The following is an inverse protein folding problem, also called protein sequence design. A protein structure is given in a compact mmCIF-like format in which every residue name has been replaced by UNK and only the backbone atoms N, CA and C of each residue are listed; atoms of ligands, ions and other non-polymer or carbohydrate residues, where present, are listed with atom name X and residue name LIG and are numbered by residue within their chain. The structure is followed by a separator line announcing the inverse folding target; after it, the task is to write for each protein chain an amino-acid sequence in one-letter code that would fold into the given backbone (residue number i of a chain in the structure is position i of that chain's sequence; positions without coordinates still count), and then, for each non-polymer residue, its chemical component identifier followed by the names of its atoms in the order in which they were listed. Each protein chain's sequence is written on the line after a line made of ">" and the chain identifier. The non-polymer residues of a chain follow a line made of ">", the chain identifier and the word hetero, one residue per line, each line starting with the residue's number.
data_IF_972778791290
#
_entry.id   IF_972778791290
#
_cell.length_a   1.000
_cell.length_b   1.000
_cell.length_c   1.000
_cell.angle_alpha   90.00
_cell.angle_beta   90.00
_cell.angle_gamma   90.00
#
_symmetry.space_group_name_H-M   'P 1'
#
loop_
_entity.id
_entity.type
_entity.pdbx_description
1 polymer ?
#
# COMPACT_ATOMS: atom_id res chain seq x y z
N UNK A 1 -7.27 1.17 -8.69
CA UNK A 1 -8.19 0.59 -9.65
C UNK A 1 -8.02 1.57 -10.77
N UNK A 2 -8.73 2.91 -10.33
CA UNK A 2 -8.54 3.54 -11.56
C UNK A 2 -7.39 3.02 -12.68
N UNK A 3 -6.36 2.72 -12.22
CA UNK A 3 -5.26 1.97 -13.59
C UNK A 3 -6.11 1.12 -14.15
N UNK A 4 -6.32 0.19 -13.43
CA UNK A 4 -6.85 -0.96 -14.28
C UNK A 4 -7.94 -0.70 -15.23
N UNK A 5 -8.91 0.11 -14.67
CA UNK A 5 -10.40 0.16 -15.69
C UNK A 5 -9.61 0.89 -16.92
N UNK A 6 -8.33 1.58 -16.93
CA UNK A 6 -7.93 2.66 -17.99
C UNK A 6 -7.56 1.39 -19.05
N UNK A 7 -6.53 0.51 -18.21
CA UNK A 7 -5.62 -0.47 -18.94
C UNK A 7 -5.75 -2.16 -18.46
N UNK A 8 -6.95 -2.92 -19.15
CA UNK A 8 -6.67 -3.79 -18.51
C UNK A 8 -5.43 -4.96 -18.72
N UNK A 9 -4.47 -4.19 -19.35
CA UNK A 9 -3.21 -5.48 -19.03
C UNK A 9 -2.15 -4.83 -18.55
N UNK A 10 -2.50 -3.92 -17.65
CA UNK A 10 -1.59 -3.06 -16.28
C UNK A 10 -0.64 -4.27 -15.82
N UNK A 11 0.37 -3.98 -16.02
CA UNK A 11 1.43 -4.89 -14.98
C UNK A 11 1.70 -4.78 -13.50
N UNK A 12 1.99 -5.97 -12.72
CA UNK A 12 1.97 -5.34 -11.18
C UNK A 12 3.08 -4.42 -10.91
N UNK A 13 4.26 -4.21 -11.92
CA UNK A 13 5.46 -3.14 -11.52
C UNK A 13 4.42 -1.65 -11.46
N UNK A 14 3.37 -1.25 -12.73
CA UNK A 14 3.03 -0.12 -12.64
C UNK A 14 2.08 0.42 -11.54
N UNK A 15 1.40 -0.95 -10.73
CA UNK A 15 0.51 -0.88 -9.28
C UNK A 15 1.43 -0.76 -8.17
N UNK A 16 3.17 -1.14 -8.47
CA UNK A 16 3.59 -1.11 -7.35
C UNK A 16 4.14 0.50 -7.52
N UNK A 17 4.20 0.84 -8.31
CA UNK A 17 4.83 2.68 -8.77
C UNK A 17 3.44 3.28 -7.84
N UNK A 18 2.33 3.02 -7.97
CA UNK A 18 1.84 3.82 -6.98
C UNK A 18 1.50 3.86 -5.60
N UNK A 19 1.44 2.01 -5.14
CA UNK A 19 1.05 1.38 -4.23
C UNK A 19 2.43 1.00 -3.91
N UNK A 20 3.08 1.76 -2.85
CA UNK A 20 4.37 1.83 -2.52
C UNK A 20 4.90 0.87 -1.37
N UNK A 21 3.72 0.74 -0.75
CA UNK A 21 3.90 -0.17 0.69
C UNK A 21 2.53 -0.46 0.91
N UNK A 22 2.18 -1.30 2.18
CA UNK A 22 1.03 -1.49 3.22
C UNK A 22 0.78 -0.05 3.62
N UNK A 23 0.15 0.19 4.28
CA UNK A 23 -0.24 1.33 5.17
C UNK A 23 -0.77 0.94 6.55
N UNK A 24 -0.17 0.92 7.50
CA UNK A 24 -0.83 0.39 9.20
C UNK A 24 -1.23 1.66 10.02
N UNK A 25 -2.44 1.42 10.48
CA UNK A 25 -2.79 2.18 11.11
C UNK A 25 -2.35 3.04 12.68
N UNK A 26 -1.40 1.87 12.85
CA UNK A 26 -0.22 2.38 13.97
C UNK A 26 0.85 3.58 13.64
N UNK A 27 0.83 3.22 12.12
CA UNK A 27 2.01 4.07 11.68
C UNK A 27 3.42 3.26 11.49
N UNK A 28 4.04 4.03 11.53
CA UNK A 28 5.99 2.89 12.22
C UNK A 28 6.99 3.13 10.53
N UNK A 29 7.78 2.59 10.55
CA UNK A 29 8.61 2.98 9.38
C UNK A 29 8.42 1.39 8.75
N UNK A 30 8.64 1.43 7.28
CA UNK A 30 8.83 -0.32 6.95
C UNK A 30 10.35 -0.10 6.56
N UNK A 31 10.70 -0.77 6.82
CA UNK A 31 12.41 -1.36 6.08
C UNK A 31 12.26 -1.56 5.34
N UNK A 32 12.63 -0.97 4.03
CA UNK A 32 13.14 -1.54 2.80
C UNK A 32 11.99 -2.06 1.74
N UNK A 33 11.71 -2.27 0.78
CA UNK A 33 10.54 -2.41 -0.28
C UNK A 33 10.83 -4.15 -0.83
N UNK A 34 12.25 -4.61 -0.74
CA UNK A 34 12.12 -6.17 -1.28
C UNK A 34 10.70 -7.11 -0.53
N UNK A 35 10.64 -7.04 0.76
CA UNK A 35 9.55 -8.02 1.27
C UNK A 35 7.79 -7.39 0.90
N UNK A 36 8.06 -6.27 0.52
CA UNK A 36 6.63 -5.47 0.00
C UNK A 36 6.46 -6.15 -1.41
N UNK A 37 7.38 -5.96 -2.06
CA UNK A 37 7.28 -6.45 -3.59
C UNK A 37 7.68 -7.86 -3.93
N UNK A 38 7.97 -8.70 -2.90
CA UNK A 38 7.54 -10.19 -2.95
C UNK A 38 6.16 -10.73 -2.22
N UNK A 39 5.97 -9.89 -1.51
CA UNK A 39 4.09 -9.81 -1.46
C UNK A 39 2.84 -9.34 -2.23
N UNK A 40 3.85 -8.51 -2.94
CA UNK A 40 2.67 -8.10 -3.88
C UNK A 40 2.87 -8.79 -5.32
N UNK A 41 3.51 -9.72 -5.20
CA UNK A 41 3.85 -10.90 -6.50
C UNK A 41 3.21 -11.99 -5.91
N UNK A 42 3.53 -12.38 -4.91
CA UNK A 42 3.06 -13.66 -4.50
C UNK A 42 1.78 -13.77 -3.90
N UNK A 43 1.47 -12.68 -2.88
CA UNK A 43 0.27 -13.14 -2.25
C UNK A 43 1.35 -13.22 -0.64
N UNK A 44 2.37 -13.11 -0.53
CA UNK A 44 3.04 -13.55 0.86
C UNK A 44 4.57 -13.31 0.65
N UNK A 45 4.68 -12.79 1.99
CA UNK A 45 5.87 -11.72 1.93
C UNK A 45 5.91 -11.44 3.60
N UNK A 46 7.51 -10.75 3.93
CA UNK A 46 7.78 -10.31 5.30
C UNK A 46 8.32 -9.02 4.76
N UNK A 47 7.60 -8.25 5.75
CA UNK A 47 7.85 -7.04 6.07
C UNK A 47 8.09 -6.61 7.07
N UNK A 48 9.52 -5.86 7.53
CA UNK A 48 9.94 -5.16 8.81
C UNK A 48 9.61 -3.76 8.90
N UNK A 49 8.65 -3.72 9.97
CA UNK A 49 8.02 -2.35 10.50
C UNK A 49 9.03 -2.55 11.91
N UNK A 50 9.87 -0.77 11.94
CA UNK A 50 10.15 -0.51 13.13
C UNK A 50 9.12 0.78 14.23
N UNK A 51 9.25 1.03 14.93
CA UNK A 51 8.92 1.77 15.81
C UNK A 51 9.05 3.23 15.38
N UNK A 52 8.64 4.06 15.16
CA UNK A 52 9.15 5.72 15.25
C UNK A 52 9.40 6.04 16.81
N UNK A 53 10.79 6.41 16.68
CA UNK A 53 11.44 6.97 17.98
C UNK A 53 12.06 8.33 17.82
N UNK A 54 12.46 9.48 18.62
CA UNK A 54 13.13 10.43 18.82
C UNK A 54 14.20 10.55 20.14
N UNK A 55 14.98 10.68 19.99
CA UNK A 55 16.29 10.93 21.13
C UNK A 55 16.11 12.50 21.12
N UNK A 56 15.83 12.26 22.78
CA UNK A 56 15.92 14.07 23.49
C UNK A 56 17.21 13.85 24.39
N UNK A 57 17.49 15.60 24.33
CA UNK A 57 18.77 15.47 25.66
C UNK A 57 17.99 16.64 26.78
N UNK A 58 17.81 15.95 27.75
CA UNK A 58 17.70 16.57 29.13
C UNK A 58 18.39 17.78 29.51
N UNK A 59 17.53 18.86 30.05
CA UNK A 59 18.40 19.76 30.43
C UNK A 59 19.03 19.84 31.91
N UNK A 60 19.52 17.96 32.35
CA UNK A 60 20.10 17.90 33.17
C UNK A 60 21.46 17.15 32.66
N UNK A 61 21.40 16.76 31.15
CA UNK A 61 22.56 16.14 29.85
C UNK A 61 22.14 14.74 30.33
N UNK A 62 20.96 13.93 30.99
CA UNK A 62 20.92 12.90 30.27
C UNK A 62 19.77 13.02 29.05
N UNK A 63 20.12 11.96 28.06
CA UNK A 63 18.86 11.34 27.16
C UNK A 63 17.89 10.80 27.46
N UNK A 64 16.94 10.60 26.52
CA UNK A 64 16.00 9.62 26.58
C UNK A 64 15.32 9.08 25.31
N UNK A 65 14.85 8.45 25.12
CA UNK A 65 14.32 7.92 23.66
C UNK A 65 12.50 7.64 24.07
N UNK A 66 12.12 8.65 23.14
CA UNK A 66 10.54 8.28 23.02
C UNK A 66 10.29 7.41 21.73
N UNK A 67 9.48 6.99 22.41
CA UNK A 67 8.68 6.21 21.11
C UNK A 67 7.53 6.66 20.44
N UNK A 68 6.73 7.07 19.55
CA UNK A 68 5.44 8.14 19.34
C UNK A 68 4.60 6.81 18.22
N UNK A 69 5.46 5.53 18.01
CA UNK A 69 4.47 4.83 17.23
C UNK A 69 5.18 3.34 17.10
N UNK A 70 4.34 2.78 17.01
CA UNK A 70 4.64 0.97 17.41
C UNK A 70 3.94 0.47 15.75
N UNK A 71 5.44 -0.88 15.85
CA UNK A 71 5.26 -1.78 14.59
C UNK A 71 3.68 -2.17 15.13
N UNK A 72 2.42 -2.62 13.87
CA UNK A 72 1.64 -2.94 13.19
C UNK A 72 1.77 -4.77 14.79
N UNK A 73 0.57 -4.49 15.26
CA UNK A 73 -0.21 -5.47 15.96
C UNK A 73 1.09 -5.80 16.96
N UNK A 74 1.87 -4.97 17.78
CA UNK A 74 2.33 -5.08 18.80
C UNK A 74 1.67 -4.57 19.95
N UNK A 75 1.60 -5.34 21.09
CA UNK A 75 1.18 -4.79 22.63
C UNK A 75 2.01 -3.90 23.46
N UNK A 76 1.35 -2.49 23.36
CA UNK A 76 2.55 -1.49 23.94
C UNK A 76 2.75 -1.84 25.50
N UNK A 77 1.65 -2.60 26.53
CA UNK A 77 1.93 -2.83 27.88
C UNK A 77 3.10 -3.85 27.76
N UNK A 78 2.97 -5.44 27.03
CA UNK A 78 3.75 -6.64 26.94
C UNK A 78 5.51 -5.66 26.27
N UNK A 79 5.46 -4.94 25.44
CA UNK A 79 6.65 -4.30 25.23
C UNK A 79 7.28 -3.65 26.44
N UNK A 80 6.66 -2.99 27.09
CA UNK A 80 7.65 -1.81 28.06
C UNK A 80 7.90 -3.09 29.04
N UNK A 81 6.88 -4.26 29.52
CA UNK A 81 7.39 -5.29 30.35
C UNK A 81 8.83 -5.93 29.73
N UNK A 82 8.79 -6.27 28.51
CA UNK A 82 9.86 -6.94 28.00
C UNK A 82 11.46 -6.01 28.10
N UNK A 83 11.05 -4.75 27.86
CA UNK A 83 12.00 -3.45 27.85
C UNK A 83 12.79 -3.82 29.48
N UNK A 84 11.94 -3.33 30.34
CA UNK A 84 12.30 -3.80 31.77
C UNK A 84 13.03 -4.90 32.21
N UNK A 85 12.33 -6.21 31.67
CA UNK A 85 13.12 -7.22 31.93
C UNK A 85 14.25 -7.36 31.42
N UNK A 86 14.56 -7.05 30.32
CA UNK A 86 16.10 -6.83 29.56
C UNK A 86 16.55 -6.24 30.44
N UNK A 87 16.47 -4.78 31.01
CA UNK A 87 17.18 -3.99 31.94
C UNK A 87 17.39 -5.37 32.95
N UNK A 88 16.22 -5.70 33.63
CA UNK A 88 16.93 -6.45 35.11
C UNK A 88 17.68 -7.48 34.87
N UNK A 89 17.67 -8.44 33.67
CA UNK A 89 18.48 -9.19 33.22
C UNK A 89 20.26 -8.52 33.00
N UNK A 90 20.11 -7.25 32.57
CA UNK A 90 21.18 -6.69 32.40
C UNK A 90 21.82 -6.83 30.58
N UNK A 91 21.00 -7.28 30.04
CA UNK A 91 21.12 -7.57 28.44
C UNK A 91 21.26 -6.37 27.87
N UNK A 92 20.48 -5.34 28.68
CA UNK A 92 20.68 -3.70 27.97
C UNK A 92 20.69 -3.16 29.20
N UNK A 93 21.97 -2.49 29.15
CA UNK A 93 22.49 -1.60 30.66
C UNK A 93 22.20 -0.48 29.93
N UNK A 94 22.23 1.01 30.87
CA UNK A 94 22.12 2.12 31.02
C UNK A 94 21.06 3.09 30.70
N UNK A 95 19.54 2.30 31.11
CA UNK A 95 18.11 2.62 31.33
C UNK A 95 18.22 3.04 32.86
N UNK A 96 17.99 4.27 32.96
CA UNK A 96 17.20 4.82 34.17
C UNK A 96 15.89 4.74 34.81
N UNK A 97 14.78 5.07 33.72
CA UNK A 97 13.35 4.66 33.75
C UNK A 97 12.88 4.83 32.89
N UNK A 98 11.61 3.62 32.96
CA UNK A 98 10.72 3.55 31.74
C UNK A 98 8.94 4.04 32.34
N UNK A 99 8.55 4.62 31.57
CA UNK A 99 7.26 5.14 31.93
C UNK A 99 6.73 5.06 30.46
N UNK A 100 5.18 5.23 30.53
CA UNK A 100 4.12 5.39 29.52
C UNK A 100 2.80 6.76 29.77
N UNK A 101 3.92 7.42 28.93
CA UNK A 101 3.10 8.71 28.85
C UNK A 101 1.91 8.77 28.00
N UNK A 102 1.54 8.06 27.36
CA UNK A 102 0.73 7.90 26.06
C UNK A 102 -0.81 8.44 26.69
N UNK A 103 -1.72 8.91 26.00
CA UNK A 103 -2.48 9.97 25.94
C UNK A 103 -3.19 9.52 24.72
N UNK A 104 -4.40 10.44 25.07
CA UNK A 104 -5.56 10.84 23.55
C UNK A 104 -4.90 11.26 22.46
N UNK A 105 -3.85 11.92 22.18
CA UNK A 105 -2.97 12.06 21.86
C UNK A 105 -2.70 11.64 20.44
N UNK A 106 -1.89 10.23 21.50
CA UNK A 106 -1.11 9.21 20.76
C UNK A 106 -0.41 8.50 21.58
N UNK A 107 0.38 7.56 21.29
CA UNK A 107 1.39 6.62 22.36
C UNK A 107 2.82 7.92 22.49
N UNK A 108 3.09 7.26 23.69
CA UNK A 108 4.13 7.94 24.14
C UNK A 108 4.76 6.99 24.75
N UNK A 109 5.82 6.38 24.89
CA UNK A 109 6.90 5.92 25.62
C UNK A 109 8.20 6.23 25.73
N UNK A 110 8.30 6.64 27.08
CA UNK A 110 9.54 7.52 27.54
C UNK A 110 10.37 6.54 28.18
N UNK A 111 11.75 6.51 27.85
CA UNK A 111 12.93 5.88 28.17
C UNK A 111 13.95 6.40 28.41
N UNK A 112 14.65 6.73 30.05
CA UNK A 112 15.26 7.58 30.63
C UNK A 112 16.41 6.64 30.03
N UNK A 113 17.84 7.27 29.94
CA UNK A 113 18.65 6.87 29.94
C UNK A 113 20.20 7.35 30.99
N UNK A 114 20.63 7.46 31.52
CA UNK A 114 22.28 7.15 32.19
C UNK A 114 22.94 7.97 31.37
N UNK A 115 23.40 9.23 31.97
CA UNK A 115 24.13 10.20 31.40
C UNK A 115 25.39 9.94 30.66
N UNK A 116 26.01 8.83 30.82
CA UNK A 116 27.08 8.22 29.99
C UNK A 116 26.82 6.88 29.07
N UNK A 117 25.29 7.06 28.85
CA UNK A 117 25.28 5.85 28.30
C UNK A 117 24.78 6.60 26.99
N UNK A 118 25.27 5.50 25.42
CA UNK A 118 25.05 5.98 24.24
C UNK A 118 23.41 5.70 23.46
N UNK A 119 22.58 6.76 23.57
CA UNK A 119 20.87 6.23 23.22
C UNK A 119 20.61 6.14 21.69
N UNK A 120 21.55 5.55 20.77
CA UNK A 120 22.01 5.10 19.78
C UNK A 120 21.80 3.34 19.66
N UNK A 121 23.01 3.41 20.40
CA UNK A 121 23.67 1.80 20.76
C UNK A 121 22.62 0.78 21.76
N UNK A 122 21.28 1.93 22.60
CA UNK A 122 20.60 1.30 23.11
C UNK A 122 19.62 0.98 22.57
N UNK A 123 19.28 2.04 21.73
CA UNK A 123 18.10 1.83 21.17
C UNK A 123 18.45 0.86 19.62
N UNK A 124 19.31 0.97 19.25
CA UNK A 124 19.68 -0.27 18.33
C UNK A 124 19.59 -1.76 19.45
N UNK A 125 20.61 -1.71 20.47
CA UNK A 125 19.77 -3.07 21.21
C UNK A 125 18.34 -3.43 21.53
N UNK A 126 17.37 -2.44 21.91
CA UNK A 126 16.17 -2.26 21.54
C UNK A 126 15.54 -3.19 20.57
N UNK A 127 15.77 -2.19 19.06
CA UNK A 127 15.47 -3.14 18.01
C UNK A 127 15.73 -4.42 17.69
N UNK A 128 16.93 -5.07 17.96
CA UNK A 128 17.33 -6.35 17.94
C UNK A 128 16.65 -7.00 18.99
N UNK A 129 16.18 -6.67 19.79
CA UNK A 129 15.94 -7.83 21.51
C UNK A 129 14.62 -7.24 21.54
N UNK A 130 13.67 -6.67 20.84
CA UNK A 130 12.42 -6.23 21.21
C UNK A 130 11.55 -5.70 20.12
N UNK A 131 10.40 -5.96 20.02
CA UNK A 131 9.22 -5.76 19.01
C UNK A 131 8.98 -4.17 19.16
N UNK A 132 10.21 -3.09 19.22
CA UNK A 132 10.37 -2.22 18.57
C UNK A 132 10.62 -1.94 17.13
N UNK A 133 11.39 -3.10 16.53
CA UNK A 133 11.24 -3.66 15.45
C UNK A 133 10.56 -5.43 15.33
N UNK A 134 9.86 -5.36 14.24
CA UNK A 134 9.16 -6.58 14.27
C UNK A 134 9.17 -7.09 12.60
N UNK A 135 8.67 -8.04 12.29
CA UNK A 135 8.50 -9.10 10.79
C UNK A 135 7.16 -8.67 10.63
N UNK A 136 6.36 -8.53 9.65
CA UNK A 136 5.09 -8.41 9.79
C UNK A 136 5.11 -9.23 8.58
N UNK A 137 4.19 -10.57 8.78
CA UNK A 137 4.01 -11.56 7.43
C UNK A 137 2.45 -11.14 7.09
N UNK A 138 3.13 -10.82 5.33
CA UNK A 138 1.77 -10.65 5.23
C UNK A 138 1.29 -11.76 4.29
N UNK A 139 -0.18 -12.32 4.34
CA UNK A 139 -0.48 -13.35 3.75
C UNK A 139 -2.15 -12.81 3.06
N UNK A 140 -1.94 -12.29 1.92
CA UNK A 140 -3.26 -12.28 0.75
C UNK A 140 -4.31 -12.74 0.64
N UNK A 141 -4.85 -12.88 1.78
CA UNK A 141 -5.68 -13.78 1.77
C UNK A 141 -7.34 -13.84 1.27
N UNK A 142 -7.99 -14.02 0.08
CA UNK A 142 -9.11 -13.55 0.24
C UNK A 142 -10.40 -14.40 -0.83
N UNK A 143 -11.48 -14.64 -0.43
CA UNK A 143 -12.38 -15.61 -0.66
C UNK A 143 -13.20 -15.09 -2.55
N UNK A 144 -12.68 -15.79 -3.38
CA UNK A 144 -12.89 -15.73 -4.67
C UNK A 144 -14.19 -17.22 -5.26
N UNK A 145 -15.36 -16.35 -5.70
CA UNK A 145 -15.88 -17.40 -5.52
C UNK A 145 -16.33 -18.61 -4.52
N UNK A 146 -16.45 -17.99 -3.58
CA UNK A 146 -16.04 -19.23 -2.00
C UNK A 146 -15.24 -19.24 -1.57
N UNK A 147 -14.44 -19.71 -2.59
CA UNK A 147 -13.02 -20.81 -2.66
C UNK A 147 -12.45 -19.39 -1.77
N UNK A 148 -11.51 -19.57 -0.82
CA UNK A 148 -9.90 -19.01 -0.31
C UNK A 148 -8.54 -19.25 -1.29
N UNK A 149 -8.77 -18.11 -1.51
CA UNK A 149 -7.51 -17.69 -2.28
C UNK A 149 -6.14 -17.02 -1.66
N UNK A 150 -4.90 -17.45 -2.02
CA UNK A 150 -3.85 -16.41 -2.03
C UNK A 150 -3.66 -15.52 -3.13
N UNK A 151 -3.39 -14.26 -2.94
CA UNK A 151 -3.72 -13.45 -4.61
C UNK A 151 -2.59 -12.78 -4.43
N UNK A 152 -1.83 -12.41 -5.71
CA UNK A 152 -0.98 -11.05 -5.94
C UNK A 152 -2.10 -9.78 -5.74
N UNK A 153 -1.31 -8.33 -5.34
CA UNK A 153 -2.35 -7.30 -5.27
C UNK A 153 -2.59 -7.16 -6.47
N UNK A 154 -2.52 -7.21 -7.79
CA UNK A 154 -2.87 -6.91 -9.32
C UNK A 154 -4.09 -8.39 -9.41
N UNK A 155 -4.35 -9.21 -8.86
CA UNK A 155 -5.24 -10.23 -8.73
C UNK A 155 -6.40 -9.50 -7.91
N UNK A 156 -5.96 -9.19 -6.72
CA UNK A 156 -7.02 -8.71 -5.93
C UNK A 156 -7.99 -7.82 -6.16
N UNK A 157 -7.10 -6.77 -7.16
CA UNK A 157 -7.60 -5.68 -7.83
C UNK A 157 -8.11 -6.06 -9.12
N UNK A 158 -8.12 -6.81 -10.11
CA UNK A 158 -8.61 -7.67 -10.69
C UNK A 158 -9.93 -8.14 -10.18
N UNK A 159 -10.00 -8.87 -9.46
CA UNK A 159 -10.85 -9.60 -8.88
C UNK A 159 -12.53 -9.07 -8.13
N UNK A 160 -11.79 -7.49 -7.85
CA UNK A 160 -12.22 -6.71 -7.05
C UNK A 160 -13.49 -5.74 -8.27
N UNK A 161 -12.42 -5.50 -9.44
CA UNK A 161 -13.33 -4.67 -10.58
C UNK A 161 -14.28 -5.80 -11.16
N UNK A 162 -14.33 -6.95 -11.56
CA UNK A 162 -14.72 -7.69 -11.69
C UNK A 162 -16.26 -7.94 -10.95
N UNK A 163 -16.02 -8.12 -9.82
CA UNK A 163 -17.00 -7.77 -9.14
C UNK A 163 -17.91 -6.53 -8.91
N UNK A 164 -17.26 -5.12 -9.01
CA UNK A 164 -17.84 -4.31 -9.35
C UNK A 164 -18.68 -4.10 -10.29
N UNK A 165 -18.30 -4.86 -11.40
CA UNK A 165 -18.73 -5.01 -13.19
C UNK A 165 -20.35 -5.90 -13.01
N UNK A 166 -20.23 -6.52 -12.02
CA UNK A 166 -21.18 -7.62 -11.99
C UNK A 166 -22.94 -6.95 -11.46
N UNK A 167 -21.86 -6.09 -10.00
CA UNK A 167 -22.37 -5.66 -8.90
C UNK A 167 -23.30 -4.52 -9.73
N UNK A 168 -22.76 -3.47 -10.60
CA UNK A 168 -23.05 -2.55 -10.94
C UNK A 168 -23.93 -2.63 -12.48
N UNK A 169 -23.94 -4.16 -13.06
CA UNK A 169 -24.61 -4.48 -14.25
C UNK A 169 -25.74 -4.78 -13.97
N UNK A 170 -26.25 -5.62 -12.38
CA UNK A 170 -27.31 -6.14 -11.67
C UNK A 170 -28.20 -5.28 -11.41
N UNK A 171 -27.85 -3.84 -10.53
CA UNK A 171 -28.08 -3.03 -10.07
C UNK A 171 -29.05 -2.34 -11.52
N UNK A 172 -27.96 -1.88 -12.68
CA UNK A 172 -28.68 -1.31 -13.27
C UNK A 172 -29.43 -1.66 -14.33
N UNK A 173 -29.65 -3.26 -14.15
CA UNK A 173 -30.61 -3.81 -14.91
C UNK A 173 -31.82 -4.04 -14.33
N UNK A 174 -31.78 -3.92 -12.78
CA UNK A 174 -32.53 -3.20 -11.56
C UNK A 174 -33.75 -2.59 -11.83
N UNK A 175 -32.75 -1.15 -11.84
CA UNK A 175 -33.26 0.01 -12.27
C UNK A 175 -34.27 0.56 -13.52
N UNK A 176 -33.37 -0.48 -14.25
CA UNK A 176 -34.17 -0.44 -15.84
C UNK A 176 -35.60 -1.37 -15.84
N UNK A 177 -35.38 -2.31 -15.28
CA UNK A 177 -36.85 -2.99 -15.10
C UNK A 177 -37.68 -2.04 -14.55
N UNK A 178 -37.84 -1.72 -13.01
CA UNK A 178 -38.51 -0.31 -12.44
C UNK A 178 -38.56 0.54 -13.46
N UNK A 179 -37.56 1.14 -14.08
CA UNK A 179 -38.14 2.56 -14.59
C UNK A 179 -39.24 2.10 -15.82
N UNK A 180 -39.02 1.20 -16.26
CA UNK A 180 -39.86 0.58 -17.58
C UNK A 180 -40.99 0.13 -17.23
N UNK A 181 -41.29 -0.58 -16.11
CA UNK A 181 -42.29 -1.12 -15.64
C UNK A 181 -43.20 0.36 -15.14
N UNK A 182 -42.71 1.17 -14.39
CA UNK A 182 -42.92 2.69 -13.95
C UNK A 182 -43.80 3.09 -15.44
N UNK A 183 -42.62 3.26 -16.30
CA UNK A 183 -43.05 4.37 -17.78
C UNK A 183 -44.49 3.43 -18.22
N UNK A 184 -44.10 2.20 -18.17
CA UNK A 184 -45.38 1.63 -18.55
C UNK A 184 -47.09 1.95 -18.12
N UNK A 185 -46.88 2.12 -16.64
CA UNK A 185 -48.11 2.89 -16.09
C UNK A 185 -48.42 3.79 -16.66
N UNK A 186 -47.63 5.15 -16.41
CA UNK A 186 -47.49 6.23 -16.72
C UNK A 186 -47.80 6.76 -18.21
N UNK A 187 -47.25 5.66 -19.25
CA UNK A 187 -48.63 5.74 -20.59
C UNK A 187 -49.62 5.16 -20.61
N UNK A 188 -50.18 4.46 -19.60
CA UNK A 188 -51.67 4.02 -19.02
C UNK A 188 -52.53 5.32 -18.83
N UNK A 189 -51.89 5.47 -18.16
CA UNK A 189 -52.26 6.65 -17.50
C UNK A 189 -52.74 8.00 -18.41
N UNK A 190 -51.48 8.63 -19.05
CA UNK A 190 -51.80 9.34 -19.84
C UNK A 190 -52.76 9.12 -20.84
N UNK A 191 -52.46 8.36 -21.58
CA UNK A 191 -53.86 7.44 -22.60
C UNK A 191 -55.29 8.00 -21.71
N UNK A 192 -55.53 7.49 -20.11
CA UNK A 192 -56.37 7.67 -19.46
C UNK A 192 -57.27 9.13 -19.58
N UNK A 193 -55.86 9.77 -19.04
CA UNK A 193 -55.90 11.28 -19.22
C UNK A 193 -56.51 11.96 -20.39
N UNK A 194 -56.06 11.50 -21.68
CA UNK A 194 -56.41 12.26 -23.14
C UNK A 194 -57.80 12.00 -23.38
N UNK A 195 -58.20 10.69 -23.01
CA UNK A 195 -59.46 10.56 -23.59
C UNK A 195 -60.25 10.31 -21.72
N UNK A 196 -60.51 10.98 -20.78
CA UNK A 196 -61.03 11.07 -19.39
C UNK A 196 -62.74 11.06 -19.56
N UNK A 197 -63.04 11.67 -19.88
CA UNK A 197 -65.19 11.43 -20.60
C UNK A 197 -65.19 10.08 -20.57
N UNK A 198 -64.41 9.98 -21.61
CA UNK A 198 -64.73 8.23 -22.63
C UNK A 198 -64.51 6.97 -21.21
N UNK A 199 -63.20 7.37 -20.59
CA UNK A 199 -62.99 6.42 -19.40
C UNK A 199 -63.83 6.68 -18.66
N UNK A 200 -64.56 7.87 -18.01
CA UNK A 200 -65.70 7.53 -16.82
C UNK A 200 -67.06 7.07 -17.22
N UNK A 201 -67.11 7.40 -18.35
CA UNK A 201 -68.39 6.96 -18.72
C UNK A 201 -68.43 4.97 -18.51
N UNK A 202 -67.14 4.34 -19.25
CA UNK A 202 -67.09 2.89 -19.25
C UNK A 202 -67.18 3.05 -17.60
N UNK A 203 -66.21 3.31 -16.53
CA UNK A 203 -66.40 2.96 -15.68
C UNK A 203 -67.77 3.15 -15.12
N UNK A 204 -68.38 4.35 -14.77
CA UNK A 204 -70.05 4.34 -14.50
C UNK A 204 -70.99 3.30 -15.17
N UNK A 205 -70.82 2.90 -16.57
CA UNK A 205 -71.53 1.84 -16.90
C UNK A 205 -70.92 0.61 -16.71
N UNK A 206 -70.75 0.63 -16.07
CA UNK A 206 -69.99 -1.19 -16.01
C UNK A 206 -70.23 -1.22 -14.62
N UNK A 207 -70.69 -2.75 -14.17
CA UNK A 207 -71.67 -3.11 -13.17
C UNK A 207 -70.47 -3.66 -12.23
N UNK A 208 -69.54 -3.70 -11.89
CA UNK A 208 -68.30 -4.55 -11.15
C UNK A 208 -66.93 -3.63 -12.16
N UNK A 209 -65.79 -3.57 -10.77
CA UNK A 209 -64.41 -3.03 -11.14
C UNK A 209 -63.67 -4.03 -12.34
N UNK A 210 -63.87 -5.36 -12.53
CA UNK A 210 -63.53 -6.25 -13.66
C UNK A 210 -63.68 -5.72 -14.51
N UNK A 211 -65.53 -5.79 -14.83
CA UNK A 211 -65.67 -5.18 -15.95
C UNK A 211 -65.36 -3.70 -16.86
N UNK A 212 -65.21 -2.86 -15.97
CA UNK A 212 -64.45 -1.67 -16.32
C UNK A 212 -63.28 -1.94 -16.62
N UNK A 213 -62.19 -2.68 -15.83
CA UNK A 213 -61.11 -3.16 -17.03
C UNK A 213 -61.19 -4.15 -17.62
N UNK A 214 -61.88 -4.92 -18.35
CA UNK A 214 -61.42 -5.67 -19.38
C UNK A 214 -61.99 -4.90 -20.64
N UNK A 215 -63.00 -3.69 -20.06
CA UNK A 215 -63.42 -2.46 -21.21
C UNK A 215 -62.72 -1.88 -21.70
N UNK A 216 -61.61 -1.05 -20.85
CA UNK A 216 -60.85 -0.32 -20.74
C UNK A 216 -59.47 -1.18 -21.70
N UNK A 217 -59.21 -2.31 -21.90
CA UNK A 217 -58.23 -3.45 -22.26
C UNK A 217 -58.76 -3.23 -23.84
N UNK A 218 -60.10 -3.41 -23.90
CA UNK A 218 -60.41 -3.61 -25.29
C UNK A 218 -60.32 -2.40 -26.08
N UNK A 219 -61.27 -1.54 -25.51
CA UNK A 219 -61.06 0.13 -25.94
C UNK A 219 -59.66 0.84 -26.37
N UNK A 220 -58.79 0.77 -25.79
CA UNK A 220 -57.36 1.62 -25.56
C UNK A 220 -56.18 0.87 -26.02
N UNK A 221 -56.54 -1.02 -25.94
CA UNK A 221 -55.52 -1.49 -26.13
C UNK A 221 -54.33 -1.49 -24.92
N UNK A 222 -54.97 -1.47 -23.59
CA UNK A 222 -53.79 -1.68 -22.41
C UNK A 222 -53.99 -2.71 -22.26
N UNK A 223 -52.63 -2.67 -21.73
CA UNK A 223 -52.38 -3.92 -20.40
C UNK A 223 -53.26 -4.69 -18.92
N UNK A 224 -53.43 -5.13 -18.72
CA UNK A 224 -54.14 -5.45 -17.31
C UNK A 224 -53.62 -4.57 -16.44
N UNK A 225 -52.48 -4.26 -16.37
CA UNK A 225 -51.37 -3.47 -15.25
C UNK A 225 -51.86 -2.34 -15.67
N UNK A 226 -51.84 -1.87 -16.59
CA UNK A 226 -52.14 -0.30 -17.18
C UNK A 226 -53.90 -0.25 -16.95
N UNK A 227 -54.78 -1.07 -17.28
CA UNK A 227 -56.00 -0.71 -16.96
C UNK A 227 -56.23 -1.15 -15.07
N UNK A 228 -55.61 -1.78 -14.17
CA UNK A 228 -56.05 -1.22 -12.91
C UNK A 228 -55.34 0.02 -12.34
N UNK A 229 -54.22 0.30 -12.86
CA UNK A 229 -53.74 1.90 -12.51
C UNK A 229 -54.56 2.54 -12.66
N UNK A 230 -55.85 2.89 -13.71
CA UNK A 230 -56.58 3.35 -13.96
C UNK A 230 -57.66 3.60 -13.13
N UNK A 231 -57.91 2.33 -12.84
CA UNK A 231 -59.36 1.70 -11.98
C UNK A 231 -58.78 2.52 -10.12
N UNK A 232 -57.32 2.26 -10.17
CA UNK A 232 -57.82 3.02 -8.76
C UNK A 232 -56.94 4.42 -8.56
N UNK A 233 -57.03 4.99 -9.64
CA UNK A 233 -57.04 6.41 -9.86
C UNK A 233 -57.90 7.52 -8.90
N UNK A 234 -57.53 8.31 -8.02
CA UNK A 234 -57.73 8.83 -7.51
C UNK A 234 -58.08 10.25 -7.99
N UNK A 235 -59.44 10.84 -7.63
CA UNK A 235 -60.16 11.88 -8.69
C UNK A 235 -59.58 13.11 -8.62
N UNK A 236 -58.60 13.30 -7.75
CA UNK A 236 -57.56 14.44 -7.80
C UNK A 236 -56.87 14.83 -8.86
N UNK A 237 -56.49 12.83 -9.53
CA UNK A 237 -55.46 12.90 -10.61
C UNK A 237 -56.29 13.28 -11.81
N UNK A 238 -57.32 14.07 -12.01
CA UNK A 238 -57.93 14.06 -13.47
C UNK A 238 -57.63 15.66 -12.96
N UNK A 239 -57.25 16.40 -12.79
CA UNK A 239 -56.32 17.79 -12.62
C UNK A 239 -55.13 18.06 -13.74
N UNK A 240 -55.68 18.96 -14.55
CA UNK A 240 -54.61 19.38 -15.68
C UNK A 240 -52.76 19.78 -14.98
N UNK A 241 -53.23 20.21 -13.93
CA UNK A 241 -52.26 20.39 -12.89
C UNK A 241 -51.45 18.79 -12.98
N UNK A 242 -52.04 17.99 -12.85
CA UNK A 242 -51.77 16.52 -12.49
C UNK A 242 -51.28 15.90 -13.66
N UNK A 243 -51.68 16.12 -14.80
CA UNK A 243 -51.32 15.93 -15.94
C UNK A 243 -50.75 16.30 -16.69
N UNK A 244 -49.78 17.31 -16.33
CA UNK A 244 -48.54 18.07 -16.61
C UNK A 244 -47.62 17.25 -15.79
N UNK A 245 -47.88 16.74 -14.29
CA UNK A 245 -46.96 16.01 -13.53
C UNK A 245 -46.45 14.67 -14.43
N UNK A 246 -47.60 14.18 -14.82
CA UNK A 246 -47.44 12.91 -15.15
C UNK A 246 -46.64 12.43 -16.25
N UNK A 247 -46.90 13.64 -17.41
CA UNK A 247 -45.71 14.22 -18.64
C UNK A 247 -44.60 14.22 -18.93
N UNK A 248 -44.54 15.08 -17.61
CA UNK A 248 -43.10 15.49 -17.00
C UNK A 248 -41.94 13.91 -16.45
N UNK A 249 -42.89 13.57 -15.75
CA UNK A 249 -42.54 12.29 -15.06
C UNK A 249 -42.07 11.16 -16.11
N UNK A 250 -42.92 11.27 -16.80
CA UNK A 250 -42.76 10.65 -18.26
C UNK A 250 -41.57 10.68 -19.16
N UNK A 251 -41.42 12.13 -19.44
CA UNK A 251 -40.02 12.68 -20.12
C UNK A 251 -38.56 11.91 -19.29
N UNK A 252 -38.90 12.40 -17.93
CA UNK A 252 -37.72 12.24 -17.03
C UNK A 252 -37.62 10.74 -17.25
N UNK A 253 -37.96 9.75 -16.94
CA UNK A 253 -38.34 8.18 -16.82
C UNK A 253 -37.52 7.80 -18.37
N UNK A 254 -38.24 8.46 -19.82
CA UNK A 254 -37.60 7.95 -21.17
C UNK A 254 -36.00 8.28 -20.83
N UNK A 255 -35.59 9.26 -20.75
CA UNK A 255 -34.23 9.95 -20.40
C UNK A 255 -33.37 8.70 -19.33
N UNK A 256 -34.08 8.41 -18.55
CA UNK A 256 -33.41 7.49 -17.31
C UNK A 256 -33.48 6.24 -18.47
N UNK A 257 -34.53 5.82 -19.16
CA UNK A 257 -34.62 4.32 -19.54
C UNK A 257 -33.67 4.18 -20.72
N UNK A 258 -32.89 5.43 -21.23
CA UNK A 258 -32.06 5.18 -22.47
C UNK A 258 -30.72 5.45 -21.82
N UNK A 259 -30.25 6.02 -20.51
CA UNK A 259 -29.39 6.12 -20.11
C UNK A 259 -28.78 4.58 -19.75
N UNK A 260 -29.60 4.03 -18.71
CA UNK A 260 -29.57 2.68 -18.31
C UNK A 260 -29.33 1.91 -19.09
N UNK A 261 -29.79 1.76 -20.52
CA UNK A 261 -29.89 0.80 -21.76
C UNK A 261 -29.00 1.70 -22.00
N UNK A 262 -27.58 2.87 -22.47
CA UNK A 262 -26.97 3.20 -22.76
C UNK A 262 -25.49 2.29 -22.36
N UNK A 263 -25.52 2.34 -20.73
CA UNK A 263 -24.32 1.72 -19.90
C UNK A 263 -24.39 0.19 -20.02
N UNK A 264 -25.64 -0.36 -20.11
CA UNK A 264 -25.51 -1.90 -20.19
C UNK A 264 -25.04 -2.05 -21.80
N UNK A 265 -25.12 -1.49 -22.42
CA UNK A 265 -24.41 -1.81 -24.40
C UNK A 265 -23.49 -1.35 -24.92
N UNK A 266 -22.78 -0.36 -23.46
CA UNK A 266 -21.18 -0.04 -23.57
C UNK A 266 -20.64 0.20 -22.60
N UNK A 267 -19.68 -1.08 -22.41
CA UNK A 267 -18.70 -1.15 -21.52
C UNK A 267 -17.76 -0.21 -21.11
N UNK A 268 -17.26 0.64 -22.20
CA UNK A 268 -17.02 1.86 -21.66
C UNK A 268 -17.64 2.87 -20.54
N UNK A 269 -18.90 2.98 -21.14
CA UNK A 269 -19.62 3.80 -20.25
C UNK A 269 -19.91 2.86 -19.16
N UNK A 270 -19.87 1.52 -18.47
CA UNK A 270 -20.46 0.91 -17.34
C UNK A 270 -18.88 0.85 -16.58
N UNK A 271 -17.68 0.74 -17.33
CA UNK A 271 -16.33 1.72 -16.14
C UNK A 271 -16.12 2.65 -16.00
N UNK A 272 -16.77 3.64 -16.77
CA UNK A 272 -17.28 5.27 -16.44
C UNK A 272 -17.52 5.38 -14.63
N UNK A 273 -18.70 4.83 -15.44
CA UNK A 273 -19.87 4.62 -13.68
C UNK A 273 -19.16 4.05 -12.59
N UNK A 274 -18.51 2.92 -12.76
CA UNK A 274 -17.66 2.08 -11.47
C UNK A 274 -16.31 3.10 -11.39
N UNK A 275 -15.55 3.96 -12.80
CA UNK A 275 -14.92 4.77 -12.28
C UNK A 275 -14.83 6.29 -11.16
N UNK A 276 -16.39 6.90 -11.42
CA UNK A 276 -17.39 7.72 -10.86
C UNK A 276 -17.28 7.69 -9.55
N UNK A 277 -18.13 6.33 -9.20
CA UNK A 277 -18.69 5.93 -8.01
C UNK A 277 -16.84 5.64 -6.92
N UNK A 278 -16.10 5.41 -7.44
CA UNK A 278 -14.58 4.92 -6.79
C UNK A 278 -14.03 6.52 -6.40
N UNK A 279 -13.94 7.40 -7.40
CA UNK A 279 -13.64 8.77 -7.21
C UNK A 279 -14.41 9.00 -6.21
N UNK A 280 -15.35 9.63 -5.69
CA UNK A 280 -16.49 9.74 -4.99
C UNK A 280 -16.00 9.13 -3.48
N UNK A 281 -15.93 7.70 -3.45
CA UNK A 281 -15.42 7.56 -2.12
C UNK A 281 -13.74 7.67 -2.04
N UNK A 282 -13.20 7.59 -2.89
CA UNK A 282 -11.48 8.68 -2.85
C UNK A 282 -11.62 9.86 -2.14
N UNK A 283 -12.55 10.72 -2.56
CA UNK A 283 -12.73 11.82 -2.51
C UNK A 283 -13.15 12.34 -0.85
N UNK A 284 -14.37 11.61 -0.27
CA UNK A 284 -14.89 11.28 0.77
C UNK A 284 -13.80 10.84 2.14
N UNK A 285 -13.03 9.78 1.58
CA UNK A 285 -12.40 8.34 2.70
C UNK A 285 -10.98 8.54 2.53
N UNK A 286 -10.12 9.42 1.56
CA UNK A 286 -8.93 9.54 1.52
C UNK A 286 -8.50 10.16 2.34
N UNK A 287 -6.73 9.62 3.50
CA UNK A 287 -6.44 10.17 4.10
C UNK A 287 -5.15 10.06 3.35
N UNK A 288 -3.87 10.59 4.56
CA UNK A 288 -2.81 10.98 4.06
C UNK A 288 -2.23 9.57 4.79
N UNK A 289 -1.05 8.81 3.99
CA UNK A 289 -0.47 7.58 4.87
C UNK A 289 0.42 8.27 6.36
N UNK A 290 -0.04 7.13 6.82
CA UNK A 290 0.66 6.76 8.33
C UNK A 290 1.89 6.74 8.20
N UNK A 291 2.38 5.16 8.12
CA UNK A 291 3.37 4.50 7.68
C UNK A 291 4.50 5.17 7.06
N UNK A 292 5.71 5.41 6.91
CA UNK A 292 6.69 5.30 6.17
C UNK A 292 7.43 4.54 6.12
N UNK A 293 7.98 4.77 4.55
CA UNK A 293 8.93 4.09 3.78
C UNK A 293 10.28 4.73 4.48
N UNK A 294 11.53 3.75 4.90
CA UNK A 294 12.70 4.18 5.25
C UNK A 294 13.59 3.07 4.10
N UNK A 295 14.60 3.15 4.25
CA UNK A 295 16.08 2.54 3.72
C UNK A 295 15.86 1.03 4.31
N UNK A 296 16.06 0.32 4.51
CA UNK A 296 16.30 -1.34 4.66
C UNK A 296 18.18 -0.79 4.88
N UNK A 297 19.11 -1.24 6.19
CA UNK A 297 20.16 -0.65 6.36
C UNK A 297 20.81 -2.16 5.64
N UNK A 298 19.88 -3.35 5.86
CA UNK A 298 20.59 -4.83 4.77
C UNK A 298 20.30 -4.74 3.56
N UNK A 299 19.34 -3.54 2.79
CA UNK A 299 19.13 -3.91 1.28
C UNK A 299 20.39 -2.83 0.35
N UNK A 300 20.90 -2.06 1.34
CA UNK A 300 22.27 -1.25 1.24
C UNK A 300 23.26 -2.22 1.01
N UNK A 301 23.77 -2.90 0.39
CA UNK A 301 25.13 -3.96 0.22
C UNK A 301 26.39 -2.73 1.55
N UNK A 302 26.78 -3.41 2.15
CA UNK A 302 28.23 -2.59 2.60
C UNK A 302 28.41 -2.41 1.18
N UNK A 303 28.80 -3.30 0.71
CA UNK A 303 29.60 -2.85 -0.94
C UNK A 303 28.94 -1.64 -1.43
N UNK A 304 27.73 -1.14 -1.04
CA UNK A 304 27.14 0.39 -1.73
C UNK A 304 27.53 1.46 -1.32
N UNK A 305 27.65 1.39 0.28
CA UNK A 305 28.04 2.20 1.36
C UNK A 305 29.61 2.43 1.15
N UNK A 306 30.57 1.36 0.39
CA UNK A 306 31.78 1.94 0.31
C UNK A 306 31.96 2.49 -1.30
N UNK A 307 32.73 3.39 -1.15
CA UNK A 307 33.18 4.74 -2.33
C UNK A 307 33.95 3.83 -3.06
N UNK A 308 33.82 3.53 -4.55
CA UNK A 308 34.63 3.08 -5.27
C UNK A 308 35.85 3.78 -5.30
N UNK A 309 36.82 3.50 -5.44
CA UNK A 309 37.82 3.93 -5.44
C UNK A 309 39.56 3.20 -5.85
N UNK A 310 40.35 3.65 -6.36
CA UNK A 310 41.93 2.58 -6.71
C UNK A 310 42.44 2.63 -5.36
N UNK A 311 42.61 1.21 -5.14
CA UNK A 311 43.21 1.30 -3.67
C UNK A 311 44.72 0.03 -4.49
N UNK A 312 45.65 0.37 -3.42
CA UNK A 312 46.93 -0.52 -3.15
C UNK A 312 46.67 -1.19 -2.34
N UNK A 313 46.63 -2.90 -2.76
CA UNK A 313 47.44 -3.83 -1.54
C UNK A 313 48.89 -4.05 -1.82
N UNK A 314 48.83 -4.07 -0.35
CA UNK A 314 50.56 -4.31 -0.12
C UNK A 314 50.67 -6.00 0.59
N UNK A 315 51.29 -6.66 0.25
CA UNK A 315 51.30 -7.61 0.72
C UNK A 315 53.09 -8.34 1.40
N UNK A 316 53.49 -8.43 2.46
CA UNK A 316 55.13 -8.96 2.62
C UNK A 316 55.35 -10.43 2.56
N UNK A 317 56.49 -10.97 2.62
CA UNK A 317 56.75 -12.39 2.30
C UNK A 317 56.25 -13.11 3.59
N UNK A 318 55.96 -12.93 4.78
CA UNK A 318 55.42 -13.44 5.94
C UNK A 318 54.03 -13.75 6.14
N UNK A 319 53.39 -12.53 4.89
CA UNK A 319 52.00 -12.86 4.74
C UNK A 319 51.24 -11.79 5.47
N UNK A 320 51.87 -10.16 6.10
CA UNK A 320 51.01 -9.51 6.69
C UNK A 320 50.74 -8.79 5.22
N UNK A 321 48.88 -8.23 5.12
CA UNK A 321 48.79 -7.86 4.23
C UNK A 321 47.98 -6.02 4.40
N UNK A 322 48.05 -5.15 3.88
CA UNK A 322 46.94 -4.15 4.25
C UNK A 322 46.74 -3.34 3.04
N UNK A 323 45.62 -2.96 2.77
CA UNK A 323 45.10 -1.58 1.84
C UNK A 323 45.83 -0.39 2.13
N UNK A 324 45.81 0.58 0.97
CA UNK A 324 45.76 2.21 1.19
C UNK A 324 45.54 2.75 0.19
N UNK A 325 44.61 3.83 0.39
CA UNK A 325 44.58 4.63 -0.91
C UNK A 325 45.79 4.84 -2.00
N UNK A 326 45.69 5.43 -3.24
CA UNK A 326 46.34 5.67 -4.45
C UNK A 326 47.34 6.95 -3.80
N UNK A 327 46.72 7.93 -3.02
CA UNK A 327 47.05 9.10 -2.80
C UNK A 327 48.28 9.21 -1.66
N UNK A 328 48.79 7.93 -1.37
CA UNK A 328 49.81 7.39 -0.32
C UNK A 328 50.79 7.29 -1.52
N UNK A 329 50.28 7.35 -2.92
CA UNK A 329 51.68 6.81 -3.51
C UNK A 329 51.95 8.26 -4.62
N UNK A 330 52.29 9.22 -4.21
CA UNK A 330 52.36 10.75 -5.11
C UNK A 330 53.80 10.10 -5.91
N UNK A 331 53.67 10.41 -7.67
CA UNK A 331 54.91 10.87 -8.06
C UNK A 331 55.85 11.37 -8.01
N UNK A 332 57.16 10.85 -8.04
CA UNK A 332 58.49 11.61 -7.62
C UNK A 332 59.06 12.46 -8.89
N UNK A 333 59.77 13.58 -8.68
CA UNK A 333 60.84 14.17 -9.83
C UNK A 333 61.68 13.63 -9.91
N UNK A 334 62.60 13.50 -10.77
CA UNK A 334 64.11 13.03 -11.19
C UNK A 334 64.94 13.69 -9.50
N UNK A 335 65.79 12.57 -8.99
CA UNK A 335 66.50 12.57 -7.72
C UNK A 335 65.39 12.46 -6.21
N UNK A 336 64.07 12.23 -6.44
CA UNK A 336 63.62 11.94 -4.64
C UNK A 336 63.79 10.47 -4.52
N UNK A 337 64.17 10.54 -3.13
CA UNK A 337 64.38 8.84 -2.56
C UNK A 337 63.74 8.04 -2.63
N UNK A 338 62.84 7.75 -2.93
CA UNK A 338 61.61 6.62 -3.32
C UNK A 338 60.58 6.82 -2.04
N UNK A 339 59.21 6.20 -2.04
CA UNK A 339 58.32 6.24 -0.94
C UNK A 339 58.26 4.27 -0.23
N UNK A 340 58.46 4.40 0.96
CA UNK A 340 58.73 3.01 1.26
C UNK A 340 56.89 2.89 1.48
N UNK A 341 56.46 1.95 0.92
CA UNK A 341 55.15 1.11 1.02
C UNK A 341 54.67 0.96 2.23
N UNK A 342 55.67 0.32 3.10
CA UNK A 342 55.35 -0.66 4.05
C UNK A 342 56.12 -0.48 5.12
N UNK A 343 55.87 -0.66 6.92
CA UNK A 343 57.05 -0.76 7.82
C UNK A 343 57.38 -2.19 8.00
N UNK A 344 58.03 -3.00 7.73
CA UNK A 344 58.31 -4.31 7.97
C UNK A 344 59.15 -4.40 8.95
N UNK A 345 58.92 -6.20 9.53
CA UNK A 345 60.01 -6.54 10.60
C UNK A 345 61.41 -6.45 9.73
N UNK A 346 62.23 -6.54 10.88
CA UNK A 346 63.32 -7.50 10.55
C UNK A 346 63.05 -8.95 9.49
N UNK A 347 63.65 -8.61 8.94
CA UNK A 347 64.09 -10.00 8.02
C UNK A 347 63.02 -10.38 7.16
N UNK A 348 61.52 -9.53 7.17
CA UNK A 348 60.73 -9.32 5.96
C UNK A 348 61.03 -8.24 4.83
N UNK A 349 59.94 -8.15 3.93
CA UNK A 349 60.16 -7.27 2.77
C UNK A 349 58.61 -7.51 2.16
N UNK A 350 58.38 -6.39 1.33
CA UNK A 350 57.27 -6.55 0.56
C UNK A 350 57.47 -7.18 -1.11
N UNK A 351 56.46 -8.53 -0.59
CA UNK A 351 56.52 -9.41 -2.17
C UNK A 351 55.39 -8.50 -2.86
N UNK A 352 54.58 -8.64 -2.39
CA UNK A 352 53.23 -8.32 -3.99
C UNK A 352 53.01 -7.17 -3.71
N UNK A 353 52.87 -5.58 -4.65
CA UNK A 353 52.11 -4.68 -4.85
C UNK A 353 50.95 -4.59 -5.30
N UNK A 354 49.63 -5.12 -5.55
CA UNK A 354 48.69 -4.91 -6.47
C UNK A 354 47.90 -3.90 -6.18
N UNK A 355 47.48 -3.21 -7.53
CA UNK A 355 46.74 -2.20 -7.73
C UNK A 355 45.65 -2.43 -8.07
N UNK A 356 44.35 -2.33 -7.47
CA UNK A 356 42.90 -2.80 -7.39
C UNK A 356 42.18 -1.23 -7.51
N UNK A 357 40.33 -1.90 -7.63
CA UNK A 357 39.59 -1.19 -7.07
C UNK A 357 39.03 -1.70 -5.75
N UNK A 358 38.47 -1.08 -4.62
CA UNK A 358 37.65 -1.26 -3.66
C UNK A 358 37.14 -2.63 -3.65
N UNK A 359 36.06 -2.65 -4.72
CA UNK A 359 35.08 -3.91 -5.25
C UNK A 359 35.59 -4.55 -5.74
N UNK A 360 36.65 -5.07 -6.09
CA UNK A 360 37.58 -6.20 -7.02
C UNK A 360 37.54 -7.39 -5.88
N UNK A 361 37.71 -8.73 -6.79
CA UNK A 361 37.93 -9.93 -5.89
C UNK A 361 39.03 -10.03 -6.12
N UNK A 362 39.83 -9.95 -4.66
CA UNK A 362 41.37 -10.82 -4.89
C UNK A 362 40.72 -12.33 -4.21
N UNK A 363 41.76 -12.64 -5.04
CA UNK A 363 42.14 -14.37 -5.16
C UNK A 363 43.51 -14.92 -4.24
N UNK A 364 43.07 -15.29 -3.54
CA UNK A 364 44.29 -15.92 -2.81
C UNK A 364 44.86 -17.71 -3.09
N UNK A 365 45.64 -18.24 -3.82
CA UNK A 365 45.85 -19.10 -4.65
C UNK A 365 47.22 -19.61 -3.26
N UNK A 366 46.68 -21.27 -2.33
CA UNK A 366 47.83 -21.59 -1.36
C UNK A 366 48.53 -22.65 -2.47
N UNK A 367 49.61 -22.74 -1.70
CA UNK A 367 50.40 -24.12 -2.51
C UNK A 367 49.54 -25.27 -1.81
N UNK A 368 49.04 -25.76 -1.53
CA UNK A 368 48.07 -26.60 -0.41
C UNK A 368 46.62 -27.07 -1.69
N UNK A 369 46.41 -26.22 -2.54
CA UNK A 369 45.82 -25.96 -3.74
C UNK A 369 44.23 -25.57 -3.07
N UNK A 370 44.38 -24.40 -2.52
CA UNK A 370 42.94 -24.02 -1.74
C UNK A 370 42.67 -22.51 -2.36
N UNK A 371 41.62 -22.26 -2.78
CA UNK A 371 41.59 -20.95 -3.14
C UNK A 371 40.65 -20.16 -2.15
N UNK A 372 41.05 -18.63 -1.33
CA UNK A 372 40.31 -17.93 -0.67
C UNK A 372 40.09 -16.60 -1.64
N UNK A 373 38.61 -16.35 -1.60
CA UNK A 373 38.13 -14.95 -1.83
C UNK A 373 37.95 -13.88 -1.07
N UNK A 374 38.37 -12.49 -1.28
CA UNK A 374 37.84 -11.41 -0.25
C UNK A 374 37.72 -10.23 -1.42
N UNK A 375 36.78 -9.95 -1.24
CA UNK A 375 36.74 -8.13 -1.39
C UNK A 375 38.03 -7.38 -1.28
N UNK A 376 38.40 -6.66 -1.66
CA UNK A 376 39.89 -5.57 -1.42
C UNK A 376 39.37 -4.80 -0.35
N UNK A 377 37.78 -4.21 -0.38
CA UNK A 377 37.61 -3.46 1.02
C UNK A 377 37.94 -4.15 2.08
N UNK A 378 37.66 -5.72 2.00
CA UNK A 378 37.33 -6.09 3.36
C UNK A 378 38.84 -6.31 4.15
N UNK A 379 39.77 -6.05 2.96
CA UNK A 379 41.43 -6.00 3.72
C UNK A 379 41.57 -4.80 4.61
N UNK A 380 42.00 -5.31 5.57
CA UNK A 380 42.36 -3.63 6.48
C UNK A 380 43.06 -2.52 5.75
N UNK A 381 42.30 -1.49 6.09
CA UNK A 381 43.16 -0.50 6.08
C UNK A 381 44.52 0.44 6.98
N UNK A 382 44.91 0.78 6.24
CA UNK A 382 46.17 1.17 7.23
C UNK A 382 47.04 2.44 6.60
N UNK A 383 47.65 3.20 7.08
CA UNK A 383 48.38 4.44 6.64
C UNK A 383 49.87 3.56 6.17
N UNK A 384 50.63 4.07 5.61
CA UNK A 384 51.74 3.74 4.93
C UNK A 384 53.12 3.33 5.67
N UNK A 385 52.62 3.90 7.10
CA UNK A 385 53.98 3.73 8.21
C UNK A 385 53.31 2.38 9.18
N UNK A 386 52.06 1.99 8.75
CA UNK A 386 51.73 1.17 9.62
C UNK A 386 51.71 -0.17 9.32
N UNK A 387 52.18 -1.67 10.29
CA UNK A 387 52.73 -2.61 9.93
C UNK A 387 51.43 -3.79 9.20
#
# INVERSE_FOLDING_TARGET
>A
DNRILEDRDTEIEEIMGIVKAPDFPTGGVILGTRGVEEAYRTGRGKIRVRAVTNIETLPNGKSQIIVTELPYMVNKAKLIEKIADLHKEKRIDGITDLRDESNREGTRVVIELRRDANANVILNQLYKHTQMQDTFGVIMLALVDGQPKVLSLLDMLKCYIAHQEDVVTRRTKYDLNKAEERDHILQGLLIAQDHIDEVIQIIRSSQTPQISKDRLIERFGLTDVQAQAIIDMRLRALTGLEHEKLEAEHQELLKKIAELKAILADEKRLLGVIRSELLVIKDKYGDDRRSKIGYDEFDISMEDMIPRENTIIAMTNLGYIKRMTVDNFKAQNRGGRGIKGMQTIEEDFIADLLMTTTHHYVMFFTNFGRVYRLKAYEIPEAGRTAR
#
